data_IF_644020751491
#
_entry.id   IF_644020751491
#
_cell.length_a   1.000
_cell.length_b   1.000
_cell.length_c   1.000
_cell.angle_alpha   90.00
_cell.angle_beta   90.00
_cell.angle_gamma   90.00
#
_symmetry.space_group_name_H-M   'P 1'
#
loop_
_entity.id
_entity.type
_entity.pdbx_description
1 polymer ?
#
# COMPACT_ATOMS: atom_id res chain seq x y z
N UNK A 1 -12.63 2.30 -1.92
CA UNK A 1 -12.16 0.87 -1.05
C UNK A 1 -13.34 1.15 -0.46
N UNK A 2 -14.47 -0.12 -0.17
CA UNK A 2 -15.27 -0.31 0.77
C UNK A 2 -14.38 -1.29 2.25
N UNK A 3 -14.92 -0.79 3.51
CA UNK A 3 -14.08 -1.03 4.61
C UNK A 3 -15.33 -1.67 5.50
N UNK A 4 -15.47 -3.00 4.63
CA UNK A 4 -16.60 -4.02 6.20
C UNK A 4 -16.04 -3.98 7.16
N UNK A 5 -16.59 -3.75 8.36
CA UNK A 5 -16.19 -3.72 9.90
C UNK A 5 -16.46 -5.35 9.92
N UNK A 6 -15.88 -6.20 10.45
CA UNK A 6 -16.05 -7.66 11.01
C UNK A 6 -15.44 -8.58 10.78
N UNK A 7 -14.27 -8.76 9.86
CA UNK A 7 -13.41 -9.59 9.58
C UNK A 7 -11.93 -9.63 9.95
N UNK A 8 -11.35 -10.14 11.58
CA UNK A 8 -10.43 -9.66 11.71
C UNK A 8 -9.06 -9.89 10.57
N UNK A 9 -9.38 -11.42 9.73
CA UNK A 9 -8.62 -11.87 8.58
C UNK A 9 -8.01 -10.52 7.65
N UNK A 10 -9.17 -10.10 7.41
CA UNK A 10 -9.40 -8.81 6.50
C UNK A 10 -9.12 -7.65 6.52
N UNK A 11 -8.94 -6.76 8.42
CA UNK A 11 -8.13 -6.28 9.00
C UNK A 11 -6.96 -6.57 8.86
N UNK A 12 -5.95 -7.79 9.30
CA UNK A 12 -4.72 -8.25 9.19
C UNK A 12 -3.85 -7.39 8.08
N UNK A 13 -4.34 -8.41 6.98
CA UNK A 13 -4.16 -7.81 5.45
C UNK A 13 -4.01 -5.89 5.35
N UNK A 14 -5.05 -5.05 5.69
CA UNK A 14 -5.02 -4.03 5.86
C UNK A 14 -4.51 -3.34 6.66
N UNK A 15 -3.97 -3.66 8.38
CA UNK A 15 -2.69 -3.35 8.82
C UNK A 15 -1.22 -3.23 8.47
N UNK A 16 -1.05 -4.61 8.02
CA UNK A 16 -0.12 -5.17 7.27
C UNK A 16 0.16 -4.22 6.43
N UNK A 17 -0.25 -3.68 5.67
CA UNK A 17 -0.73 -2.66 4.53
C UNK A 17 0.32 -1.55 4.90
N UNK A 18 -0.84 -0.94 5.41
CA UNK A 18 -0.79 0.38 6.21
C UNK A 18 0.59 0.56 7.24
N UNK A 19 1.28 -0.51 8.08
CA UNK A 19 2.50 -0.76 8.24
C UNK A 19 3.13 -0.85 7.54
N UNK A 20 2.97 -1.43 5.68
CA UNK A 20 4.16 -1.11 5.29
C UNK A 20 4.56 0.40 4.65
N UNK A 21 3.19 0.73 4.51
CA UNK A 21 3.04 2.17 4.25
C UNK A 21 3.87 3.52 5.24
N UNK A 22 3.43 3.10 6.14
CA UNK A 22 4.22 3.88 7.34
C UNK A 22 5.47 3.48 7.22
N UNK A 23 6.12 2.56 7.29
CA UNK A 23 7.79 2.22 7.61
C UNK A 23 8.25 3.07 6.11
N UNK A 24 7.95 2.32 5.06
CA UNK A 24 8.45 2.32 3.53
C UNK A 24 8.99 3.59 3.33
N UNK A 25 7.66 4.68 3.99
CA UNK A 25 8.05 6.17 2.71
C UNK A 25 7.47 6.70 3.59
N UNK A 26 6.45 6.95 4.36
CA UNK A 26 5.90 7.92 5.10
C UNK A 26 6.87 8.24 6.49
N UNK A 27 7.71 7.71 6.84
CA UNK A 27 8.76 7.99 7.96
C UNK A 27 10.05 8.36 7.47
N UNK A 28 11.05 8.37 5.70
CA UNK A 28 11.71 8.37 5.64
C UNK A 28 11.55 10.12 4.41
N UNK A 29 10.19 10.17 4.17
CA UNK A 29 10.06 12.12 3.53
C UNK A 29 9.54 12.92 4.65
N UNK A 30 9.93 13.78 4.15
CA UNK A 30 9.87 15.59 5.09
C UNK A 30 8.78 15.94 4.01
N UNK A 31 7.58 16.33 4.15
CA UNK A 31 6.73 16.85 3.00
C UNK A 31 6.59 17.85 3.08
N UNK A 32 6.49 19.22 2.89
CA UNK A 32 6.32 20.88 3.08
C UNK A 32 4.93 20.58 2.71
N UNK A 33 3.97 20.20 1.42
CA UNK A 33 2.67 20.18 1.49
C UNK A 33 1.87 19.25 1.32
N UNK A 34 0.82 19.18 1.34
CA UNK A 34 -0.62 18.01 1.21
C UNK A 34 -0.44 17.82 -0.14
N UNK A 35 -0.32 18.23 -0.72
CA UNK A 35 -0.08 18.21 -2.36
C UNK A 35 1.00 17.34 -2.90
N UNK A 36 1.90 17.48 -2.45
CA UNK A 36 3.37 16.39 -2.57
C UNK A 36 2.98 15.63 -1.76
N UNK A 37 2.45 15.06 -0.29
CA UNK A 37 1.96 13.75 0.26
C UNK A 37 0.80 12.92 -0.82
N UNK A 38 -0.01 13.70 -1.62
CA UNK A 38 -1.11 13.31 -2.79
C UNK A 38 -0.69 12.62 -3.56
N UNK A 39 0.60 13.51 -4.42
CA UNK A 39 0.99 13.07 -5.22
C UNK A 39 2.27 11.85 -5.10
N UNK A 40 2.98 11.71 -4.15
CA UNK A 40 3.76 10.77 -3.73
C UNK A 40 2.99 9.56 -3.34
N UNK A 41 1.98 9.30 -2.47
CA UNK A 41 1.04 8.61 -2.66
C UNK A 41 0.53 7.89 -3.29
N UNK A 42 -0.11 8.61 -4.61
CA UNK A 42 -0.60 7.93 -5.93
C UNK A 42 0.41 7.45 -6.24
N UNK A 43 1.75 8.01 -7.11
CA UNK A 43 2.77 7.23 -7.54
C UNK A 43 3.32 6.06 -6.80
N UNK A 44 3.32 6.16 -5.28
CA UNK A 44 3.73 5.00 -4.75
C UNK A 44 2.54 3.84 -4.67
N UNK A 45 0.91 4.02 -4.76
CA UNK A 45 -0.52 2.91 -4.55
C UNK A 45 -0.12 2.48 -6.09
N UNK A 46 0.47 2.82 -7.29
CA UNK A 46 0.43 2.47 -8.79
C UNK A 46 1.75 1.72 -8.58
N UNK A 47 2.65 2.32 -8.25
CA UNK A 47 3.87 1.19 -8.32
C UNK A 47 4.21 -0.26 -7.36
N UNK A 48 3.10 0.16 -6.13
CA UNK A 48 2.85 -1.09 -5.06
C UNK A 48 1.98 -2.16 -5.72
N UNK A 49 0.61 -1.83 -6.27
CA UNK A 49 -0.12 -2.18 -7.60
C UNK A 49 -0.01 -2.80 -8.46
N UNK A 50 1.15 -2.15 -9.14
CA UNK A 50 1.74 -2.56 -11.06
C UNK A 50 3.23 -3.51 -10.63
N UNK A 51 4.08 -3.16 -9.98
CA UNK A 51 5.21 -3.28 -10.33
C UNK A 51 5.75 -4.01 -8.89
N UNK A 52 5.13 -4.10 -7.67
CA UNK A 52 5.77 -4.84 -6.63
C UNK A 52 5.47 -6.26 -6.47
N UNK A 53 7.04 -6.92 -6.54
CA UNK A 53 6.61 -8.39 -6.30
C UNK A 53 6.38 -9.23 -5.01
N UNK A 54 5.25 -9.50 -4.88
CA UNK A 54 5.03 -10.79 -3.95
C UNK A 54 5.55 -11.68 -4.06
N UNK A 55 6.06 -12.11 -2.86
CA UNK A 55 6.19 -13.62 -2.81
C UNK A 55 5.45 -14.81 -2.84
N UNK A 56 4.55 -14.42 -2.04
CA UNK A 56 3.27 -14.94 -1.89
C UNK A 56 2.02 -15.12 -3.00
N UNK A 57 2.73 -14.40 -3.99
CA UNK A 57 1.99 -14.92 -5.47
C UNK A 57 3.18 -15.30 -6.75
N UNK A 58 4.20 -15.67 -6.56
CA UNK A 58 4.99 -16.03 -6.99
C UNK A 58 5.88 -15.00 -8.00
N UNK A 59 6.26 -13.92 -6.93
CA UNK A 59 6.62 -12.57 -7.66
C UNK A 59 5.77 -11.81 -8.14
N UNK A 60 4.59 -12.13 -8.78
CA UNK A 60 3.85 -11.28 -9.52
C UNK A 60 2.84 -9.96 -8.54
N UNK A 61 3.06 -8.85 -8.99
CA UNK A 61 1.98 -7.78 -8.33
C UNK A 61 0.68 -8.26 -8.00
N UNK A 62 0.17 -7.53 -7.21
CA UNK A 62 -1.23 -7.54 -6.53
C UNK A 62 -2.66 -7.62 -7.82
N UNK A 63 -2.16 -6.96 -8.58
CA UNK A 63 -3.33 -6.54 -9.56
C UNK A 63 -3.15 -7.83 -10.94
N UNK A 64 -2.07 -8.19 -11.07
CA UNK A 64 -1.72 -9.28 -11.76
C UNK A 64 -2.50 -10.87 -11.40
N UNK A 65 -2.90 -10.38 -10.10
CA UNK A 65 -3.82 -11.77 -9.81
C UNK A 65 -5.45 -12.12 -9.45
N UNK A 66 -5.73 -10.15 -9.43
CA UNK A 66 -6.77 -10.40 -9.06
C UNK A 66 -8.15 -10.44 -10.39
#
# INVERSE_FOLDING_TARGET
MNIFRGNPQQNAYIERYNRTVRYSWLSQNLFDTLEEVQNYATKWLWHYNHERPHQANQGKPPLMVA
#
